data_IF_297733597303
#
_entry.id   IF_297733597303
#
_cell.length_a   1.000
_cell.length_b   1.000
_cell.length_c   1.000
_cell.angle_alpha   90.00
_cell.angle_beta   90.00
_cell.angle_gamma   90.00
#
_symmetry.space_group_name_H-M   'P 1'
#
loop_
_entity.id
_entity.type
_entity.pdbx_description
1 polymer ?
#
# COMPACT_ATOMS: atom_id res chain seq x y z
N UNK A 1 8.62 -18.68 7.21
CA UNK A 1 8.99 -18.00 6.04
C UNK A 1 9.67 -19.11 4.79
N UNK A 2 9.34 -19.18 3.53
CA UNK A 2 9.97 -20.62 2.84
C UNK A 2 11.18 -20.07 2.29
N UNK A 3 12.36 -20.85 3.37
CA UNK A 3 13.76 -20.63 3.15
C UNK A 3 14.07 -20.75 1.68
N UNK A 4 13.54 -21.84 0.80
CA UNK A 4 13.65 -22.35 -0.68
C UNK A 4 14.08 -20.73 -1.24
N UNK A 5 13.34 -19.40 -1.08
CA UNK A 5 13.90 -18.26 -1.97
C UNK A 5 14.14 -17.69 -1.28
N UNK A 6 15.19 -17.46 0.01
CA UNK A 6 15.80 -16.57 0.45
C UNK A 6 16.96 -15.25 -0.16
N UNK A 7 17.72 -16.74 -1.37
CA UNK A 7 18.01 -16.32 -2.95
C UNK A 7 17.85 -15.19 -3.75
N UNK A 8 16.07 -15.41 -3.65
CA UNK A 8 15.85 -14.79 -4.26
C UNK A 8 15.24 -12.74 -4.15
N UNK A 9 15.44 -13.08 -2.58
CA UNK A 9 15.32 -11.51 -2.14
C UNK A 9 16.16 -10.56 -2.77
N UNK A 10 15.23 -9.70 -3.76
CA UNK A 10 16.11 -8.54 -4.32
C UNK A 10 17.25 -8.61 -5.49
N UNK A 11 17.20 -10.25 -5.50
CA UNK A 11 18.12 -10.80 -6.50
C UNK A 11 17.92 -11.44 -7.48
N UNK A 12 17.36 -11.70 -9.03
CA UNK A 12 17.35 -12.60 -10.28
C UNK A 12 17.86 -14.03 -9.79
N UNK A 13 17.05 -15.19 -9.49
CA UNK A 13 17.85 -16.15 -9.83
C UNK A 13 16.83 -16.95 -11.33
N UNK A 14 17.56 -17.48 -12.01
CA UNK A 14 16.53 -17.95 -13.13
C UNK A 14 15.58 -17.05 -13.40
N UNK A 15 15.70 -15.51 -13.50
CA UNK A 15 15.23 -14.62 -13.99
C UNK A 15 13.68 -14.07 -13.30
N UNK A 16 13.92 -15.10 -11.70
CA UNK A 16 12.46 -14.51 -10.80
C UNK A 16 13.33 -14.08 -9.94
N UNK A 17 12.46 -13.04 -9.26
CA UNK A 17 12.78 -12.43 -8.35
C UNK A 17 11.80 -11.97 -7.01
N UNK A 18 11.63 -12.05 -6.07
CA UNK A 18 11.29 -11.47 -4.58
C UNK A 18 11.34 -9.68 -4.74
N UNK A 19 10.51 -8.85 -5.57
CA UNK A 19 10.63 -7.45 -5.36
C UNK A 19 10.24 -6.58 -4.59
N UNK A 20 9.00 -7.20 -3.52
CA UNK A 20 8.70 -6.02 -2.70
C UNK A 20 7.26 -6.68 -2.40
N UNK A 21 6.36 -5.97 -1.76
CA UNK A 21 5.31 -6.39 -0.85
C UNK A 21 4.41 -5.58 -1.89
N UNK A 22 3.14 -6.45 -1.70
CA UNK A 22 1.79 -5.91 -2.08
C UNK A 22 0.47 -6.05 -1.34
N UNK A 23 0.09 -4.66 -1.38
CA UNK A 23 -1.02 -4.19 -0.05
C UNK A 23 -2.27 -3.76 -1.14
N UNK A 24 -3.30 -3.62 -0.57
CA UNK A 24 -4.67 -3.70 -0.87
C UNK A 24 -5.53 -2.46 0.11
N UNK A 25 -5.64 -1.03 -0.12
CA UNK A 25 -6.21 -0.21 0.62
C UNK A 25 -7.53 -0.14 0.44
N UNK A 26 -7.96 -0.43 -0.60
CA UNK A 26 -9.60 -0.65 -1.14
C UNK A 26 -9.92 -1.68 -1.94
N UNK A 27 -11.02 -1.68 -2.93
CA UNK A 27 -11.28 -2.72 -4.07
C UNK A 27 -11.88 -2.14 -5.15
N UNK A 28 -12.41 -2.39 -5.61
CA UNK A 28 -12.69 -1.91 -7.12
C UNK A 28 -14.06 -0.86 -7.50
N UNK A 29 -14.05 0.19 -7.97
CA UNK A 29 -14.66 1.37 -8.11
C UNK A 29 -16.00 0.85 -8.64
N UNK A 30 -16.06 0.02 -9.82
CA UNK A 30 -17.06 -0.98 -10.31
C UNK A 30 -18.05 -1.92 -9.36
N UNK A 31 -17.58 -2.23 -8.66
CA UNK A 31 -18.43 -2.93 -7.54
C UNK A 31 -18.63 -1.63 -6.25
N UNK A 32 -18.54 -0.71 -6.68
CA UNK A 32 -18.61 0.69 -5.46
C UNK A 32 -18.31 0.15 -4.51
N UNK A 33 -17.19 -0.60 -4.04
CA UNK A 33 -15.45 -0.98 -2.95
C UNK A 33 -14.36 -0.54 -2.82
N UNK A 34 -14.64 0.42 -3.67
CA UNK A 34 -12.92 1.67 -3.70
C UNK A 34 -13.35 2.40 -2.77
N UNK A 35 -12.76 3.23 -1.96
CA UNK A 35 -12.67 4.20 -0.60
C UNK A 35 -12.48 5.16 -0.98
N UNK A 36 -13.63 6.50 -0.76
CA UNK A 36 -13.88 7.50 -1.94
C UNK A 36 -13.71 8.84 -0.53
N UNK A 37 -13.29 9.98 -1.22
CA UNK A 37 -13.70 10.81 -0.42
C UNK A 37 -15.20 11.52 -0.20
N UNK A 38 -15.68 11.41 -1.27
CA UNK A 38 -16.85 11.90 -1.41
C UNK A 38 -17.94 10.67 -1.80
N UNK A 39 -19.04 10.49 -1.60
CA UNK A 39 -19.98 9.15 -1.81
C UNK A 39 -20.06 8.94 -3.47
N UNK A 40 -20.33 7.76 -3.63
CA UNK A 40 -20.83 7.14 -5.02
C UNK A 40 -21.92 7.93 -5.64
N UNK A 41 -21.94 8.59 -6.92
CA UNK A 41 -23.45 9.31 -7.19
C UNK A 41 -24.70 8.61 -7.09
N UNK A 42 -24.76 7.33 -7.10
CA UNK A 42 -25.88 6.67 -7.00
C UNK A 42 -26.04 6.30 -5.12
N UNK A 43 -25.49 6.27 -4.72
CA UNK A 43 -25.49 5.72 -3.13
C UNK A 43 -26.58 6.71 -2.79
N UNK A 44 -27.29 5.80 -2.46
CA UNK A 44 -28.48 6.25 -1.50
C UNK A 44 -28.37 6.81 0.03
N UNK A 45 -27.30 6.10 0.46
CA UNK A 45 -26.95 6.39 2.01
C UNK A 45 -25.86 7.09 1.70
N UNK A 46 -25.49 7.86 1.01
CA UNK A 46 -24.04 8.76 1.57
C UNK A 46 -22.96 7.67 1.36
N UNK A 47 -22.88 6.71 0.89
CA UNK A 47 -22.39 5.42 1.11
C UNK A 47 -20.66 5.64 -0.05
N UNK A 48 -19.69 5.49 0.38
CA UNK A 48 -18.53 5.67 -0.45
C UNK A 48 -16.96 4.62 -0.20
N UNK A 49 -17.72 3.39 -0.72
CA UNK A 49 -16.86 2.43 0.03
C UNK A 49 -16.11 2.26 1.07
N UNK A 50 -15.26 1.61 1.70
CA UNK A 50 -14.33 1.22 2.54
C UNK A 50 -12.83 1.49 2.66
N UNK A 51 -12.06 1.92 3.67
CA UNK A 51 -11.10 1.14 3.27
C UNK A 51 -10.60 -0.01 4.14
N UNK A 52 -9.95 -1.08 3.68
CA UNK A 52 -9.21 -2.54 3.79
C UNK A 52 -8.77 -2.21 5.21
N UNK A 53 -8.20 -1.55 5.68
CA UNK A 53 -7.06 -1.05 7.24
C UNK A 53 -7.60 -0.05 7.77
N UNK A 54 -7.19 -0.14 9.18
CA UNK A 54 -7.19 1.16 10.18
C UNK A 54 -5.84 2.00 9.57
N UNK A 55 -5.93 2.95 9.93
CA UNK A 55 -4.59 4.13 9.74
C UNK A 55 -2.96 3.55 10.53
N UNK A 56 -3.36 2.74 11.88
CA UNK A 56 -2.13 2.74 12.10
C UNK A 56 -1.46 1.21 11.78
N UNK A 57 -2.65 0.08 11.30
CA UNK A 57 -2.44 -1.15 10.60
C UNK A 57 -1.92 -0.88 9.31
N UNK A 58 -1.65 0.10 8.63
CA UNK A 58 -1.48 0.61 7.19
C UNK A 58 0.22 1.09 7.52
N UNK A 59 0.48 1.71 8.40
CA UNK A 59 1.32 2.09 8.60
C UNK A 59 2.42 1.60 9.59
N UNK A 60 2.00 -0.20 10.58
CA UNK A 60 3.21 -0.97 10.52
C UNK A 60 3.17 -1.66 9.09
N UNK A 61 2.61 -1.60 8.01
CA UNK A 61 2.62 -2.46 7.40
C UNK A 61 3.62 -1.48 6.25
N UNK A 62 3.11 -0.32 5.85
CA UNK A 62 4.58 0.56 5.43
C UNK A 62 5.94 0.57 5.99
N UNK A 63 5.89 0.54 7.53
CA UNK A 63 7.37 0.75 8.61
C UNK A 63 7.34 -0.40 7.76
N UNK A 64 7.26 -1.61 8.02
CA UNK A 64 7.72 -3.12 7.68
C UNK A 64 8.41 -3.66 6.05
N UNK A 65 7.84 -2.54 5.02
CA UNK A 65 8.59 -2.38 3.85
C UNK A 65 9.97 -1.27 4.19
N UNK A 66 9.87 -0.22 4.50
CA UNK A 66 10.85 0.72 5.07
C UNK A 66 12.29 -0.15 5.56
N UNK A 67 11.52 -0.88 6.90
CA UNK A 67 12.83 -1.56 7.59
C UNK A 67 13.35 -2.50 6.70
N UNK A 68 12.70 -3.44 5.87
CA UNK A 68 13.01 -4.24 5.21
C UNK A 68 13.63 -4.27 3.72
N UNK A 69 13.88 -2.57 3.64
CA UNK A 69 14.42 -2.45 2.70
C UNK A 69 13.51 -3.27 0.96
N UNK A 70 12.00 -2.97 1.04
CA UNK A 70 11.50 -3.71 0.28
C UNK A 70 10.72 -2.62 -0.74
N UNK A 71 10.54 -3.09 -1.48
CA UNK A 71 8.93 -1.96 -2.80
C UNK A 71 7.98 -2.26 -2.17
N UNK A 72 6.78 -0.96 -1.49
CA UNK A 72 6.07 -1.37 -1.33
C UNK A 72 4.71 -1.03 -2.30
N UNK A 73 3.87 -1.68 -3.11
CA UNK A 73 3.04 -1.83 -4.15
C UNK A 73 1.72 -1.56 -3.32
N UNK A 74 1.21 -0.60 -3.35
CA UNK A 74 -0.06 -0.72 -3.05
C UNK A 74 -1.17 -0.43 -3.92
N UNK A 75 -2.19 -1.00 -3.81
CA UNK A 75 -3.12 -1.12 -4.56
C UNK A 75 -4.25 -0.03 -3.73
N UNK A 76 -4.60 1.12 -4.78
CA UNK A 76 -5.53 2.09 -3.86
C UNK A 76 -6.53 2.79 -5.09
N UNK A 77 -7.70 2.38 -5.46
CA UNK A 77 -8.60 2.77 -6.21
C UNK A 77 -8.96 4.15 -6.12
N UNK A 78 -9.89 4.69 -4.94
CA UNK A 78 -10.57 5.39 -4.51
C UNK A 78 -9.50 6.79 -3.77
N UNK A 79 -10.00 7.83 -4.25
CA UNK A 79 -9.31 8.97 -3.80
C UNK A 79 -8.93 9.00 -2.06
N UNK A 80 -10.17 8.36 -0.99
CA UNK A 80 -9.74 8.01 -0.29
C UNK A 80 -8.59 7.32 0.77
N UNK A 81 -8.38 6.27 -0.15
CA UNK A 81 -7.18 5.27 0.03
C UNK A 81 -5.85 5.65 -0.28
N UNK A 82 -6.15 6.55 -1.42
CA UNK A 82 -4.65 7.27 -1.90
C UNK A 82 -4.31 8.07 -0.58
N UNK A 83 -4.84 9.13 -0.28
CA UNK A 83 -5.06 9.77 0.39
C UNK A 83 -4.70 9.17 2.33
N UNK A 84 -5.14 8.10 2.34
CA UNK A 84 -4.96 7.49 3.23
C UNK A 84 -3.62 7.22 3.66
N UNK A 85 -2.98 6.42 1.93
CA UNK A 85 -1.66 5.69 2.08
C UNK A 85 -0.48 7.31 2.14
N UNK A 86 -0.73 8.09 1.05
CA UNK A 86 0.13 9.34 1.30
C UNK A 86 0.17 9.53 2.78
N UNK A 87 -0.65 9.53 3.69
CA UNK A 87 -0.64 10.19 4.90
C UNK A 87 0.34 9.15 5.89
N UNK A 88 0.21 8.06 6.07
CA UNK A 88 0.23 7.22 7.10
C UNK A 88 1.61 6.91 5.78
N UNK A 89 2.20 7.26 4.91
CA UNK A 89 3.96 7.24 4.32
C UNK A 89 4.78 8.02 5.11
N UNK A 90 3.81 9.51 5.62
CA UNK A 90 4.62 10.57 5.78
C UNK A 90 4.72 10.27 7.06
N UNK A 91 4.08 9.51 7.87
CA UNK A 91 4.53 9.63 9.52
C UNK A 91 5.10 8.45 9.36
N UNK A 92 5.39 7.31 8.74
CA UNK A 92 5.83 5.95 8.71
C UNK A 92 7.48 6.35 8.99
N UNK A 93 7.61 7.32 7.58
CA UNK A 93 8.78 7.42 7.30
C UNK A 93 9.76 8.49 8.21
N UNK A 94 9.02 9.59 8.59
CA UNK A 94 9.22 10.38 9.67
C UNK A 94 9.85 9.46 11.61
N UNK A 95 8.67 8.45 11.34
CA UNK A 95 9.43 6.89 12.62
C UNK A 95 10.57 6.42 12.05
N UNK A 96 11.00 5.86 10.77
CA UNK A 96 11.68 5.37 10.69
C UNK A 96 13.14 6.07 10.25
N UNK A 97 13.32 7.35 10.32
CA UNK A 97 14.19 7.97 9.93
C UNK A 97 14.86 8.56 8.62
N UNK A 98 13.90 8.11 7.48
CA UNK A 98 14.58 7.85 6.50
C UNK A 98 14.47 8.71 5.54
N UNK A 99 15.81 8.97 4.83
CA UNK A 99 15.84 10.52 3.92
C UNK A 99 15.06 9.99 2.95
N UNK A 100 15.23 11.64 1.89
CA UNK A 100 14.60 11.73 1.09
C UNK A 100 14.81 11.22 -0.54
N UNK A 101 15.99 10.11 -0.49
CA UNK A 101 16.41 9.72 -1.53
C UNK A 101 15.78 8.23 -1.68
N UNK A 102 14.80 7.74 -1.56
CA UNK A 102 14.48 6.72 -1.86
C UNK A 102 12.95 6.38 -2.23
N UNK A 103 12.99 6.12 -3.42
CA UNK A 103 11.63 5.89 -4.34
C UNK A 103 11.37 4.10 -4.22
N UNK A 104 10.76 3.77 -2.51
CA UNK A 104 10.65 2.23 -2.66
C UNK A 104 8.73 2.29 -2.25
N UNK A 105 7.99 3.44 -2.98
CA UNK A 105 6.63 3.29 -2.75
C UNK A 105 6.06 3.62 -3.64
N UNK A 106 5.59 2.21 -4.44
CA UNK A 106 4.33 2.92 -5.83
C UNK A 106 3.24 2.25 -5.46
N UNK A 107 2.48 3.56 -5.79
CA UNK A 107 0.81 3.62 -6.03
C UNK A 107 0.62 2.47 -7.38
N UNK A 108 -0.21 1.43 -7.43
CA UNK A 108 -0.48 0.07 -8.43
C UNK A 108 -1.91 0.34 -8.19
N UNK A 109 -2.41 1.22 -9.17
CA UNK A 109 -3.93 1.14 -9.29
C UNK A 109 -4.23 -0.62 -10.07
#
# INVERSE_FOLDING_TARGET
>A
MLKTFDGCIKNYINRFKIGGYKIFLDSSPQSHTAYMLNPYIDAKNGYRGYPIYKDYELEKYIELAIKNNMQLLAHCNGDAASYQFINQYKIAKERCNLDNVSRKIQKVV
#
